data_IF_264565708881
#
_entry.id   IF_264565708881
#
_cell.length_a   1.000
_cell.length_b   1.000
_cell.length_c   1.000
_cell.angle_alpha   90.00
_cell.angle_beta   90.00
_cell.angle_gamma   90.00
#
_symmetry.space_group_name_H-M   'P 1'
#
loop_
_entity.id
_entity.type
_entity.pdbx_description
1 polymer ?
#
# COMPACT_ATOMS: atom_id res chain seq x y z
N UNK A 1 -14.66 -15.48 -8.02
CA UNK A 1 -15.50 -14.45 -8.95
C UNK A 1 -13.90 -13.49 -9.28
N UNK A 2 -13.32 -13.62 -10.36
CA UNK A 2 -12.60 -13.00 -10.89
C UNK A 2 -11.73 -11.63 -9.95
N UNK A 3 -13.23 -10.78 -10.05
CA UNK A 3 -13.38 -9.30 -9.50
C UNK A 3 -12.63 -8.82 -8.21
N UNK A 4 -13.37 -9.63 -7.24
CA UNK A 4 -12.65 -9.57 -5.80
C UNK A 4 -11.14 -9.88 -5.92
N UNK A 5 -10.61 -10.87 -6.57
CA UNK A 5 -9.05 -10.80 -6.36
C UNK A 5 -8.50 -10.04 -6.50
N UNK A 6 -9.09 -8.94 -8.12
CA UNK A 6 -8.38 -7.95 -8.36
C UNK A 6 -7.92 -7.21 -8.06
N UNK A 7 -9.50 -7.08 -7.40
CA UNK A 7 -9.55 -5.79 -5.69
C UNK A 7 -8.34 -6.09 -4.64
N UNK A 8 -8.52 -7.58 -4.14
CA UNK A 8 -7.60 -7.66 -3.54
C UNK A 8 -6.22 -7.58 -3.53
N UNK A 9 -6.29 -7.61 -4.74
CA UNK A 9 -4.64 -8.04 -4.75
C UNK A 9 -4.14 -5.97 -5.24
N UNK A 10 -5.06 -5.17 -6.14
CA UNK A 10 -4.46 -4.06 -5.70
C UNK A 10 -4.86 -3.21 -4.18
N UNK A 11 -5.28 -3.96 -3.32
CA UNK A 11 -5.45 -3.02 -2.23
C UNK A 11 -4.29 -3.41 -1.19
N UNK A 12 -3.54 -4.80 -1.88
CA UNK A 12 -2.22 -5.48 -0.97
C UNK A 12 -1.06 -4.60 -2.07
N UNK A 13 -1.22 -4.33 -3.22
CA UNK A 13 -0.02 -3.43 -3.81
C UNK A 13 0.22 -2.09 -3.16
N UNK A 14 -1.30 -1.36 -3.03
CA UNK A 14 -1.41 0.01 -2.51
C UNK A 14 -0.74 0.06 -1.29
N UNK A 15 -0.79 -1.08 -0.36
CA UNK A 15 -0.51 -0.96 1.11
C UNK A 15 0.91 -1.17 1.27
N UNK A 16 1.46 -1.66 0.52
CA UNK A 16 2.87 -2.43 0.53
C UNK A 16 3.33 -2.03 0.16
N UNK A 17 3.28 -1.91 -1.78
CA UNK A 17 4.51 -1.36 -2.79
C UNK A 17 4.74 0.18 -3.12
N UNK A 18 3.09 0.13 -2.94
CA UNK A 18 3.27 1.45 -4.17
C UNK A 18 3.92 2.59 -3.19
N UNK A 19 4.99 3.36 -3.41
CA UNK A 19 6.45 4.46 -3.00
C UNK A 19 5.23 5.49 -3.49
N UNK A 20 5.53 6.19 -2.29
CA UNK A 20 5.27 7.54 -1.83
C UNK A 20 6.00 8.65 -2.03
N UNK A 21 6.01 9.49 -2.74
CA UNK A 21 7.23 10.55 -3.20
C UNK A 21 7.13 11.66 -1.73
N UNK A 22 5.74 11.69 -1.66
CA UNK A 22 5.70 12.76 0.24
C UNK A 22 5.77 12.37 1.16
N UNK A 23 6.20 10.58 1.16
CA UNK A 23 6.25 9.81 2.21
C UNK A 23 7.35 9.22 2.65
N UNK A 24 8.49 10.50 1.81
CA UNK A 24 9.98 9.96 1.73
C UNK A 24 10.29 8.81 1.84
N UNK A 25 9.14 8.42 0.28
CA UNK A 25 9.46 6.80 -0.47
C UNK A 25 9.05 5.67 0.59
N UNK A 26 8.42 5.78 1.50
CA UNK A 26 7.93 4.96 2.18
C UNK A 26 6.27 4.33 1.21
N UNK A 27 6.05 3.49 1.73
CA UNK A 27 4.97 2.89 1.23
C UNK A 27 3.63 3.33 2.47
N UNK A 28 2.63 2.88 2.19
CA UNK A 28 1.80 3.30 3.19
C UNK A 28 1.90 3.03 4.90
N UNK A 29 1.92 1.67 4.97
CA UNK A 29 2.34 0.56 5.61
C UNK A 29 3.63 0.91 6.32
N UNK A 30 4.23 1.36 5.86
CA UNK A 30 5.30 1.92 6.71
C UNK A 30 5.33 3.02 6.61
N UNK A 31 5.33 4.01 6.48
CA UNK A 31 4.80 5.13 7.00
C UNK A 31 3.94 5.22 8.26
N UNK A 32 2.99 4.49 8.34
CA UNK A 32 1.75 4.62 9.31
C UNK A 32 2.46 3.72 10.83
N UNK A 33 3.42 2.78 10.49
CA UNK A 33 4.55 2.45 11.09
C UNK A 33 5.65 3.32 11.95
N UNK A 34 6.50 4.44 11.45
CA UNK A 34 6.70 5.26 12.32
C UNK A 34 5.68 6.69 12.93
N UNK A 35 4.15 6.58 12.66
CA UNK A 35 3.93 7.66 13.24
C UNK A 35 2.79 7.18 14.84
N UNK A 36 3.47 6.01 15.21
CA UNK A 36 3.30 4.95 16.26
C UNK A 36 4.19 5.04 17.37
#
# INVERSE_FOLDING_TARGET
QARKQSIDEYIYFYNHFRYQKKLNGLSPLEYRAQAA
#
